data_IF_335329402088
#
_entry.id   IF_335329402088
#
_cell.length_a   1.000
_cell.length_b   1.000
_cell.length_c   1.000
_cell.angle_alpha   90.00
_cell.angle_beta   90.00
_cell.angle_gamma   90.00
#
_symmetry.space_group_name_H-M   'P 1'
#
loop_
_entity.id
_entity.type
_entity.pdbx_description
1 polymer ?
#
# COMPACT_ATOMS: atom_id res chain seq x y z
N UNK A 1 10.06 42.91 -0.22
CA UNK A 1 8.87 41.92 0.36
C UNK A 1 8.28 41.90 -1.08
N UNK A 2 8.25 40.77 -1.67
CA UNK A 2 7.39 40.16 -2.73
C UNK A 2 5.67 39.97 -2.12
N UNK A 3 4.92 40.74 -2.81
CA UNK A 3 2.92 40.87 -2.07
C UNK A 3 2.94 39.53 -2.74
N UNK A 4 2.64 38.69 -1.26
CA UNK A 4 1.32 37.64 -1.74
C UNK A 4 0.45 38.05 -2.97
N UNK A 5 0.11 37.31 -4.17
CA UNK A 5 -0.92 37.51 -4.69
C UNK A 5 -1.65 36.20 -4.68
N UNK A 6 -2.97 36.83 -4.33
CA UNK A 6 -4.20 36.18 -4.06
C UNK A 6 -4.90 35.68 -4.96
N UNK A 7 -4.85 33.91 -5.26
CA UNK A 7 -5.40 33.70 -6.02
C UNK A 7 -6.98 33.99 -6.11
N UNK A 8 -7.75 34.54 -7.20
CA UNK A 8 -9.24 34.52 -7.31
C UNK A 8 -10.00 33.67 -7.31
N UNK A 9 -11.00 33.99 -6.34
CA UNK A 9 -11.58 33.15 -6.12
C UNK A 9 -12.96 32.57 -7.00
N UNK A 10 -12.56 33.14 -8.24
CA UNK A 10 -13.68 32.58 -9.33
C UNK A 10 -13.66 31.02 -10.09
N UNK A 11 -12.68 30.41 -9.08
CA UNK A 11 -12.21 28.72 -10.03
C UNK A 11 -12.35 27.70 -9.06
N UNK A 12 -13.42 28.06 -8.43
CA UNK A 12 -14.19 27.09 -7.48
C UNK A 12 -14.96 26.38 -8.81
N UNK A 13 -14.02 24.84 -9.25
CA UNK A 13 -15.03 24.06 -9.68
C UNK A 13 -16.25 22.98 -8.39
N UNK A 14 -17.32 23.10 -9.16
CA UNK A 14 -18.26 22.35 -8.33
C UNK A 14 -17.51 20.90 -8.12
N UNK A 15 -18.06 20.99 -7.14
CA UNK A 15 -17.53 19.37 -6.03
C UNK A 15 -17.70 18.07 -6.92
N UNK A 16 -18.57 17.99 -7.91
CA UNK A 16 -19.03 17.00 -8.98
C UNK A 16 -17.78 17.07 -9.85
N UNK A 17 -17.18 18.35 -10.68
CA UNK A 17 -16.04 18.56 -11.43
C UNK A 17 -14.67 17.90 -11.09
N UNK A 18 -14.64 18.32 -9.35
CA UNK A 18 -13.24 18.18 -8.67
C UNK A 18 -13.45 16.21 -8.74
N UNK A 19 -14.42 15.98 -8.47
CA UNK A 19 -14.43 14.35 -7.95
C UNK A 19 -14.17 13.74 -9.54
N UNK A 20 -14.43 14.39 -10.76
CA UNK A 20 -14.59 13.71 -11.88
C UNK A 20 -13.17 13.69 -12.30
N UNK A 21 -12.13 15.19 -12.43
CA UNK A 21 -10.90 15.01 -12.00
C UNK A 21 -9.95 14.29 -11.70
N UNK A 22 -10.50 13.80 -10.25
CA UNK A 22 -9.96 13.15 -9.50
C UNK A 22 -10.06 11.61 -9.93
N UNK A 23 -11.06 11.55 -10.12
CA UNK A 23 -11.36 10.20 -10.78
C UNK A 23 -10.43 9.47 -11.96
N UNK A 24 -10.92 10.64 -12.92
CA UNK A 24 -9.81 10.69 -14.38
C UNK A 24 -8.52 10.23 -13.78
N UNK A 25 -7.80 11.17 -13.31
CA UNK A 25 -6.47 11.11 -12.77
C UNK A 25 -6.18 9.41 -12.02
N UNK A 26 -7.16 9.57 -10.93
CA UNK A 26 -6.93 7.38 -10.35
C UNK A 26 -6.63 6.80 -11.16
N UNK A 27 -7.76 6.60 -12.27
CA UNK A 27 -7.87 5.71 -13.34
C UNK A 27 -6.84 5.90 -14.16
N UNK A 28 -6.04 6.79 -14.28
CA UNK A 28 -4.99 6.68 -15.79
C UNK A 28 -3.76 5.97 -14.73
N UNK A 29 -3.48 6.43 -13.46
CA UNK A 29 -2.45 5.98 -12.30
C UNK A 29 -2.84 4.20 -12.20
N UNK A 30 -4.25 4.32 -11.84
CA UNK A 30 -4.32 2.65 -11.40
C UNK A 30 -4.38 1.60 -12.82
N UNK A 31 -4.58 2.52 -14.03
CA UNK A 31 -4.69 1.63 -15.14
C UNK A 31 -2.80 1.39 -15.59
N UNK A 32 -1.82 1.96 -14.93
CA UNK A 32 -0.75 1.72 -15.00
C UNK A 32 0.09 0.78 -13.98
N UNK A 33 -0.73 1.01 -13.23
CA UNK A 33 -0.18 0.27 -12.01
C UNK A 33 -0.73 -1.43 -12.02
N UNK A 34 -1.95 -1.72 -12.52
CA UNK A 34 -2.40 -2.82 -13.06
C UNK A 34 -1.86 -3.33 -14.30
N UNK A 35 -1.57 -3.01 -15.14
CA UNK A 35 -0.34 -3.12 -16.77
C UNK A 35 0.96 -3.66 -16.28
N UNK A 36 1.43 -3.52 -14.74
CA UNK A 36 2.71 -3.39 -14.40
C UNK A 36 2.81 -4.77 -13.64
N UNK A 37 1.14 -4.78 -13.03
CA UNK A 37 0.83 -5.88 -12.23
C UNK A 37 1.05 -7.16 -12.78
N UNK A 38 -0.11 -7.57 -14.14
CA UNK A 38 -0.20 -8.05 -14.94
C UNK A 38 1.16 -8.91 -15.14
N UNK A 39 2.27 -8.60 -15.19
CA UNK A 39 3.61 -8.74 -15.75
C UNK A 39 4.20 -9.86 -14.22
N UNK A 40 3.87 -9.67 -13.01
CA UNK A 40 3.99 -10.19 -12.32
C UNK A 40 2.99 -11.27 -11.91
N UNK A 41 1.87 -10.80 -11.53
CA UNK A 41 0.87 -11.75 -10.83
C UNK A 41 0.11 -12.67 -11.65
N UNK A 42 0.46 -12.81 -12.98
CA UNK A 42 -0.48 -14.08 -14.26
C UNK A 42 -1.81 -14.21 -14.19
N UNK A 43 -2.34 -13.09 -13.84
CA UNK A 43 -4.02 -13.03 -13.77
C UNK A 43 -4.51 -13.45 -15.42
N UNK A 44 -4.98 -14.94 -15.08
CA UNK A 44 -5.02 -15.52 -16.67
C UNK A 44 -6.49 -15.08 -16.74
N UNK A 45 -7.24 -14.41 -15.61
CA UNK A 45 -8.57 -13.69 -16.43
C UNK A 45 -9.88 -15.29 -15.95
N UNK A 46 -9.42 -16.45 -15.21
CA UNK A 46 -10.05 -17.33 -14.84
C UNK A 46 -11.00 -17.42 -14.09
N UNK A 47 -12.03 -18.08 -13.79
CA UNK A 47 -13.12 -17.77 -13.05
C UNK A 47 -12.25 -18.12 -11.50
N UNK A 48 -11.65 -18.53 -10.74
CA UNK A 48 -10.62 -18.61 -10.31
C UNK A 48 -9.90 -17.40 -9.42
N UNK A 49 -9.45 -16.65 -10.73
CA UNK A 49 -8.47 -15.43 -11.01
C UNK A 49 -8.99 -14.36 -10.02
N UNK A 50 -10.63 -14.64 -10.86
CA UNK A 50 -11.64 -13.43 -10.66
C UNK A 50 -12.12 -13.61 -9.28
N UNK A 51 -12.10 -15.05 -8.82
CA UNK A 51 -12.77 -15.38 -7.16
C UNK A 51 -11.81 -14.37 -6.43
N UNK A 52 -10.44 -14.86 -7.15
CA UNK A 52 -9.25 -14.47 -5.98
C UNK A 52 -8.97 -12.55 -5.40
N UNK A 53 -9.51 -12.31 -6.60
CA UNK A 53 -9.65 -10.96 -7.26
C UNK A 53 -10.41 -9.96 -6.59
N UNK A 54 -11.74 -10.64 -5.96
CA UNK A 54 -12.85 -10.44 -5.28
C UNK A 54 -12.60 -10.88 -4.11
N UNK A 55 -12.03 -11.41 -3.49
CA UNK A 55 -11.92 -11.83 -2.33
C UNK A 55 -10.94 -10.98 -1.32
N UNK A 56 -10.14 -10.55 -2.43
CA UNK A 56 -8.81 -9.65 -1.83
C UNK A 56 -9.26 -8.09 -1.67
N UNK A 57 -10.52 -7.72 -2.51
CA UNK A 57 -10.85 -6.37 -2.70
C UNK A 57 -11.53 -6.04 -1.22
N UNK A 58 -12.91 -7.22 -0.99
CA UNK A 58 -13.44 -7.56 0.30
C UNK A 58 -12.78 -7.53 1.35
N UNK A 59 -11.26 -8.30 1.26
CA UNK A 59 -10.43 -8.07 2.39
C UNK A 59 -10.16 -6.41 2.98
N UNK A 60 -9.62 -5.76 1.66
CA UNK A 60 -9.17 -4.88 1.91
C UNK A 60 -10.45 -3.59 2.55
N UNK A 61 -11.40 -3.83 1.92
CA UNK A 61 -12.40 -3.18 2.23
C UNK A 61 -13.44 -3.22 3.35
N UNK A 62 -12.92 -4.39 4.17
CA UNK A 62 -13.35 -4.64 5.30
C UNK A 62 -13.65 -3.62 6.53
N UNK A 63 -14.24 -3.22 7.47
CA UNK A 63 -14.07 -2.49 8.73
C UNK A 63 -12.99 -3.56 9.47
N UNK A 64 -12.96 -4.09 9.66
CA UNK A 64 -11.57 -5.46 10.36
C UNK A 64 -10.28 -4.97 9.67
N UNK A 65 -10.24 -4.81 8.04
CA UNK A 65 -8.84 -4.11 7.89
C UNK A 65 -8.38 -3.07 7.85
N UNK A 66 -9.32 -1.78 8.07
CA UNK A 66 -9.27 -0.69 8.43
C UNK A 66 -9.02 -0.55 9.94
N UNK A 67 -9.76 -1.14 10.58
CA UNK A 67 -9.34 -1.15 12.57
C UNK A 67 -7.97 -1.88 12.72
N UNK A 68 -7.23 -2.51 11.67
CA UNK A 68 -5.66 -3.43 12.12
C UNK A 68 -5.10 -1.87 12.09
N UNK A 69 -5.35 -1.31 10.91
CA UNK A 69 -4.36 -0.05 11.12
C UNK A 69 -4.15 0.77 11.79
N UNK A 70 -5.32 0.94 12.83
CA UNK A 70 -5.52 1.36 14.24
C UNK A 70 -4.63 1.22 15.39
N UNK A 71 -4.05 -0.24 15.34
CA UNK A 71 -3.10 -0.94 16.20
C UNK A 71 -2.15 -0.52 16.28
N UNK A 72 -1.41 0.49 15.52
CA UNK A 72 0.11 -0.07 15.02
C UNK A 72 0.79 -0.99 14.56
N UNK A 73 1.94 -1.52 14.22
CA UNK A 73 2.81 -2.05 13.95
C UNK A 73 3.01 -3.22 14.89
N UNK A 74 2.78 -4.62 14.51
CA UNK A 74 3.16 -5.09 15.24
C UNK A 74 5.15 -5.72 15.35
N UNK A 75 5.85 -6.02 16.07
CA UNK A 75 6.90 -7.11 15.79
C UNK A 75 6.51 -8.17 15.36
N UNK A 76 7.14 -8.76 14.55
CA UNK A 76 7.12 -10.36 13.65
C UNK A 76 7.49 -11.03 14.92
N UNK A 77 8.39 -10.75 15.96
CA UNK A 77 9.17 -11.87 16.70
C UNK A 77 8.91 -11.80 18.10
N UNK A 78 7.95 -10.97 18.72
CA UNK A 78 7.13 -10.99 19.87
C UNK A 78 5.97 -10.70 20.16
N UNK A 79 5.50 -9.66 19.03
CA UNK A 79 4.32 -9.26 18.76
C UNK A 79 3.78 -8.00 19.26
N UNK A 80 4.97 -7.41 20.34
CA UNK A 80 4.90 -6.05 20.71
C UNK A 80 4.68 -4.63 19.65
N UNK A 81 4.33 -4.09 20.27
CA UNK A 81 4.35 -2.54 19.43
C UNK A 81 5.95 -2.29 18.83
N UNK A 82 5.91 -2.54 17.40
CA UNK A 82 6.93 -1.82 16.61
C UNK A 82 7.23 -0.82 16.38
N UNK A 83 8.15 0.06 16.30
CA UNK A 83 9.01 1.32 15.40
C UNK A 83 9.64 1.24 14.30
N UNK A 84 10.16 0.12 14.10
CA UNK A 84 11.28 0.35 12.97
C UNK A 84 10.73 -1.09 11.88
N UNK A 85 11.03 -0.61 10.61
CA UNK A 85 10.94 -1.57 9.67
C UNK A 85 12.29 -2.19 8.79
N UNK A 86 11.99 -3.08 8.38
CA UNK A 86 13.78 -4.08 7.61
C UNK A 86 14.14 -2.78 6.46
N UNK A 87 15.24 -2.40 7.05
CA UNK A 87 15.80 -1.60 6.32
C UNK A 87 15.91 -2.22 4.50
N UNK A 88 15.87 -3.28 4.54
CA UNK A 88 16.24 -3.57 3.09
C UNK A 88 15.19 -3.68 2.35
N UNK A 89 13.82 -3.97 2.81
CA UNK A 89 12.73 -4.64 1.84
C UNK A 89 11.55 -3.81 2.64
N UNK A 90 11.99 -3.56 3.51
CA UNK A 90 10.84 -2.05 4.04
C UNK A 90 9.20 -2.78 4.13
N UNK A 91 9.39 -4.13 4.54
CA UNK A 91 7.63 -5.01 4.41
C UNK A 91 7.48 -5.62 5.65
N UNK A 92 8.67 -5.90 6.72
CA UNK A 92 8.33 -6.84 7.77
C UNK A 92 8.75 -5.66 9.23
N UNK A 93 8.00 -5.31 9.95
CA UNK A 93 8.12 -4.73 11.34
C UNK A 93 9.30 -5.32 12.48
N UNK A 94 9.51 -4.62 13.43
CA UNK A 94 10.26 -4.68 14.43
C UNK A 94 10.23 -4.05 15.63
N UNK A 95 10.59 -4.21 16.76
CA UNK A 95 10.42 -3.28 18.01
C UNK A 95 11.95 -3.03 18.21
N UNK A 96 13.01 -3.79 17.38
CA UNK A 96 14.38 -3.56 17.76
C UNK A 96 15.06 -4.57 16.75
N UNK A 97 16.34 -4.33 17.02
CA UNK A 97 17.40 -5.35 15.95
C UNK A 97 17.77 -6.28 16.53
N UNK A 98 17.47 -7.10 17.90
CA UNK A 98 17.85 -7.90 18.48
C UNK A 98 16.42 -9.16 18.12
N UNK A 99 15.40 -8.67 17.91
CA UNK A 99 13.83 -9.12 17.33
C UNK A 99 14.13 -9.48 15.44
N UNK A 100 14.66 -8.80 15.27
CA UNK A 100 14.98 -8.85 13.77
C UNK A 100 15.84 -10.19 13.27
N UNK A 101 17.43 -9.88 14.43
CA UNK A 101 18.17 -10.96 13.85
C UNK A 101 17.41 -12.61 14.12
N UNK A 102 16.92 -12.49 15.54
CA UNK A 102 16.14 -13.39 15.80
C UNK A 102 15.45 -14.24 14.70
N UNK A 103 14.85 -13.40 14.10
CA UNK A 103 13.38 -13.64 12.71
C UNK A 103 14.19 -13.54 11.50
N UNK A 104 15.11 -13.48 11.61
CA UNK A 104 16.20 -12.89 10.34
C UNK A 104 15.86 -14.97 9.45
N UNK A 105 16.26 -16.10 10.24
CA UNK A 105 16.36 -17.21 9.15
C UNK A 105 14.91 -17.73 8.27
N UNK A 106 13.71 -17.11 9.23
CA UNK A 106 12.11 -17.09 8.45
C UNK A 106 12.06 -16.22 7.66
N UNK A 107 12.94 -15.17 7.46
CA UNK A 107 12.30 -13.41 6.91
C UNK A 107 13.24 -13.42 5.88
N UNK A 108 14.56 -14.27 6.08
CA UNK A 108 15.71 -14.06 4.47
C UNK A 108 15.04 -14.01 3.53
N UNK A 109 14.65 -15.20 2.79
CA UNK A 109 13.94 -15.44 1.86
C UNK A 109 12.96 -14.76 1.03
N UNK A 110 12.03 -14.25 2.14
CA UNK A 110 10.95 -13.04 1.81
C UNK A 110 11.54 -11.96 1.66
N UNK A 111 12.69 -11.74 2.53
CA UNK A 111 13.28 -10.08 2.45
C UNK A 111 14.08 -9.99 1.04
N UNK A 112 14.38 -10.76 0.54
CA UNK A 112 15.01 -10.61 -1.15
C UNK A 112 13.93 -10.87 -2.09
N UNK A 113 12.81 -11.68 -2.30
CA UNK A 113 11.34 -10.70 -2.82
C UNK A 113 10.98 -9.65 -3.01
N UNK A 114 11.00 -9.40 -1.19
CA UNK A 114 10.12 -8.33 -1.13
C UNK A 114 11.21 -6.59 -1.82
N UNK A 115 12.02 -7.20 -1.36
CA UNK A 115 13.30 -6.08 -1.80
C UNK A 115 13.47 -5.79 -3.51
N UNK A 116 12.70 -7.01 -4.04
CA UNK A 116 12.84 -6.66 -5.57
C UNK A 116 11.29 -5.71 -6.09
N UNK A 117 10.13 -6.35 -5.22
CA UNK A 117 8.55 -5.38 -5.82
C UNK A 117 9.10 -4.32 -4.70
N UNK A 118 8.91 -3.68 -3.92
CA UNK A 118 8.94 -2.55 -3.23
C UNK A 118 9.96 -1.80 -3.50
N UNK A 119 9.81 -0.54 -4.65
CA UNK A 119 10.52 0.28 -4.95
C UNK A 119 10.23 1.26 -4.78
#
# INVERSE_FOLDING_TARGET
MKTMKTLPVHNVLPLQQIKDAYLKQVHKKTKTLAKAQLELFHMDGSEESRIMAKKLLESYTSDAALALDSGGAKCAKCGDKATKKCSRCKTEWYCGRECQVQQWPKHKELCDQFAKICV
#
